data_IF_771380344454
#
_entry.id   IF_771380344454
#
_cell.length_a   1.000
_cell.length_b   1.000
_cell.length_c   1.000
_cell.angle_alpha   90.00
_cell.angle_beta   90.00
_cell.angle_gamma   90.00
#
_symmetry.space_group_name_H-M   'P 1'
#
loop_
_entity.id
_entity.type
_entity.pdbx_description
1 polymer ?
#
# COMPACT_ATOMS: atom_id res chain seq x y z
N UNK A 1 3.33 -17.75 3.05
CA UNK A 1 1.85 -18.33 3.09
C UNK A 1 1.24 -16.96 4.08
N UNK A 2 0.08 -16.74 3.90
CA UNK A 2 -0.28 -15.87 4.85
C UNK A 2 -1.02 -17.33 6.24
N UNK A 3 -0.82 -16.64 7.03
CA UNK A 3 -1.40 -17.06 8.32
C UNK A 3 -1.76 -16.36 9.47
N UNK A 4 -2.78 -17.01 10.74
CA UNK A 4 -3.44 -16.02 11.53
C UNK A 4 -2.17 -15.53 12.35
N UNK A 5 -2.73 -14.44 12.86
CA UNK A 5 -1.70 -13.76 13.84
C UNK A 5 -0.92 -12.36 13.18
N UNK A 6 -0.47 -12.76 11.72
CA UNK A 6 0.24 -11.29 10.96
C UNK A 6 -0.39 -10.10 10.51
N UNK A 7 0.06 -9.45 10.60
CA UNK A 7 0.10 -7.89 10.18
C UNK A 7 0.06 -7.43 9.09
N UNK A 8 -1.30 -6.52 8.77
CA UNK A 8 -1.74 -6.40 7.14
C UNK A 8 -1.68 -4.78 7.49
N UNK A 9 -1.61 -4.13 6.67
CA UNK A 9 -1.55 -2.98 5.91
C UNK A 9 -2.94 -2.86 5.15
N UNK A 10 -4.03 -1.99 5.83
CA UNK A 10 -4.86 -1.71 4.10
C UNK A 10 -4.81 -0.18 3.40
N UNK A 11 -3.44 0.39 2.38
CA UNK A 11 -3.65 1.45 2.07
C UNK A 11 -4.36 1.83 1.23
N UNK A 12 -5.18 2.75 1.15
CA UNK A 12 -6.03 3.36 -0.16
C UNK A 12 -5.64 4.72 -0.43
N UNK A 13 -6.03 5.04 -1.82
CA UNK A 13 -5.14 6.36 -2.37
C UNK A 13 -6.58 7.17 -3.82
N UNK A 14 -6.89 7.79 -2.74
CA UNK A 14 -7.94 8.52 -4.07
C UNK A 14 -7.23 9.35 -4.94
N UNK A 15 -8.07 9.01 -6.00
CA UNK A 15 -7.75 10.33 -7.09
C UNK A 15 -8.20 11.53 -6.89
N UNK A 16 -7.47 13.17 -7.65
CA UNK A 16 -8.45 14.23 -7.87
C UNK A 16 -9.01 13.96 -9.25
N UNK A 17 -10.09 14.61 -9.27
CA UNK A 17 -10.54 14.77 -10.67
C UNK A 17 -9.59 14.64 -11.43
N UNK A 18 -9.98 14.23 -12.76
CA UNK A 18 -8.40 14.09 -13.73
C UNK A 18 -7.56 13.80 -13.26
N UNK A 19 -7.24 13.27 -12.71
CA UNK A 19 -6.11 12.39 -11.72
C UNK A 19 -5.76 11.33 -11.76
N UNK A 20 -6.71 10.42 -12.63
CA UNK A 20 -6.43 9.13 -12.48
C UNK A 20 -5.26 8.88 -12.63
N UNK A 21 -5.06 8.62 -13.71
CA UNK A 21 -3.90 7.76 -14.66
C UNK A 21 -2.32 8.41 -13.51
N UNK A 22 -2.64 9.63 -13.01
CA UNK A 22 -0.88 9.88 -12.09
C UNK A 22 -1.45 9.26 -10.97
N UNK A 23 -2.45 8.98 -10.06
CA UNK A 23 -2.67 8.71 -8.93
C UNK A 23 -2.61 6.68 -9.12
N UNK A 24 -3.12 5.93 -10.57
CA UNK A 24 -2.27 5.09 -10.66
C UNK A 24 -0.95 4.74 -11.10
N UNK A 25 0.13 5.68 -11.41
CA UNK A 25 1.55 5.57 -11.50
C UNK A 25 2.02 5.28 -10.02
N UNK A 26 1.65 6.47 -9.22
CA UNK A 26 2.00 6.42 -7.74
C UNK A 26 1.62 5.37 -7.28
N UNK A 27 0.03 4.78 -7.30
CA UNK A 27 -0.04 3.27 -6.61
C UNK A 27 0.85 2.06 -7.01
N UNK A 28 0.68 2.25 -8.16
CA UNK A 28 2.27 0.94 -8.86
C UNK A 28 3.55 1.86 -8.77
N UNK A 29 4.16 2.61 -8.22
CA UNK A 29 5.52 2.69 -7.59
C UNK A 29 5.45 2.66 -6.16
N UNK A 30 3.98 2.60 -5.60
CA UNK A 30 4.44 1.79 -3.89
C UNK A 30 4.53 0.75 -4.08
N UNK A 31 3.36 0.05 -4.72
CA UNK A 31 3.71 -1.31 -4.81
C UNK A 31 5.55 -1.97 -5.21
N UNK A 32 5.65 -1.26 -6.52
CA UNK A 32 7.39 -1.63 -6.98
C UNK A 32 8.16 -1.72 -5.62
N UNK A 33 8.20 -0.55 -4.72
CA UNK A 33 8.69 0.24 -3.62
C UNK A 33 8.70 -1.25 -2.43
N UNK A 34 7.48 -1.66 -2.27
CA UNK A 34 7.16 -2.43 -1.57
C UNK A 34 7.83 -4.06 -1.85
N UNK A 35 7.46 -4.41 -3.47
CA UNK A 35 7.35 -6.15 -3.14
C UNK A 35 9.12 -6.23 -2.42
N UNK A 36 9.37 -7.71 -2.91
CA UNK A 36 11.05 -8.13 -2.36
C UNK A 36 11.12 -7.77 -0.94
N UNK A 37 10.53 -7.31 -0.06
CA UNK A 37 11.17 -6.64 1.23
C UNK A 37 11.11 -7.90 1.97
N UNK A 38 12.19 -8.00 2.91
CA UNK A 38 11.91 -8.75 3.62
C UNK A 38 11.22 -8.93 5.16
N UNK A 39 10.34 -10.05 5.10
CA UNK A 39 8.94 -10.42 5.96
C UNK A 39 8.09 -9.91 5.43
N UNK A 40 8.11 -9.04 4.29
CA UNK A 40 6.60 -9.29 3.67
C UNK A 40 6.12 -10.77 3.09
N UNK A 41 4.73 -10.95 3.56
CA UNK A 41 4.31 -12.36 3.26
C UNK A 41 3.80 -12.22 1.67
N UNK A 42 2.80 -11.26 1.26
CA UNK A 42 1.69 -11.28 0.57
C UNK A 42 1.93 -9.76 -0.25
N UNK A 43 1.50 -9.40 -1.34
CA UNK A 43 1.02 -7.80 -1.95
C UNK A 43 0.40 -7.57 -2.65
N UNK A 44 -0.69 -6.89 -2.68
CA UNK A 44 -1.59 -6.66 -3.73
C UNK A 44 -1.81 -5.30 -4.16
N UNK A 45 -2.05 -4.85 -5.40
CA UNK A 45 -2.42 -3.64 -5.55
C UNK A 45 -3.68 -3.38 -6.77
N UNK A 46 -4.80 -2.78 -5.94
CA UNK A 46 -5.88 -3.00 -6.71
C UNK A 46 -6.32 -1.87 -7.32
N UNK A 47 -7.04 -1.68 -8.51
CA UNK A 47 -7.19 -0.89 -9.12
C UNK A 47 -8.64 -0.78 -8.84
N UNK A 48 -9.49 0.56 -9.00
CA UNK A 48 -10.76 0.53 -8.50
C UNK A 48 -11.59 0.43 -10.23
N UNK A 49 -12.71 -0.41 -9.81
CA UNK A 49 -13.49 -0.44 -11.32
C UNK A 49 -14.31 0.92 -11.21
N UNK A 50 -14.78 1.96 -10.28
CA UNK A 50 -15.33 2.88 -10.51
C UNK A 50 -13.92 3.94 -10.51
N UNK A 51 -14.22 5.13 -11.27
CA UNK A 51 -13.19 6.06 -11.46
C UNK A 51 -12.76 7.21 -10.26
N UNK A 52 -13.74 7.34 -9.40
CA UNK A 52 -13.86 7.95 -7.75
C UNK A 52 -13.79 7.26 -6.92
N UNK A 53 -13.36 5.92 -6.86
CA UNK A 53 -13.55 5.16 -5.78
C UNK A 53 -11.26 5.09 -5.71
N UNK A 54 -10.73 4.25 -4.24
CA UNK A 54 -9.68 4.63 -4.45
C UNK A 54 -9.04 3.08 -4.88
N UNK A 55 -7.69 3.24 -5.39
CA UNK A 55 -6.80 2.25 -5.51
C UNK A 55 -6.69 1.94 -4.04
N UNK A 56 -6.12 0.47 -3.95
CA UNK A 56 -5.98 -0.05 -2.43
C UNK A 56 -4.62 -0.87 -2.81
N UNK A 57 -3.47 -0.74 -1.37
CA UNK A 57 -2.22 -1.25 -1.31
C UNK A 57 -2.88 -2.27 -0.45
N UNK A 58 -2.84 -3.65 -0.33
CA UNK A 58 -2.98 -4.55 1.03
C UNK A 58 -1.46 -5.30 1.18
N UNK A 59 -0.71 -5.37 2.40
CA UNK A 59 0.43 -5.71 2.00
C UNK A 59 -0.17 -6.60 3.70
N UNK A 60 0.54 -8.21 3.15
CA UNK A 60 1.01 -9.03 4.58
C UNK A 60 2.10 -9.23 5.00
N UNK A 61 2.09 -9.04 6.22
CA UNK A 61 3.18 -9.15 7.04
C UNK A 61 3.92 -9.95 8.35
N UNK A 62 5.00 -10.52 8.32
CA UNK A 62 5.25 -11.79 9.18
C UNK A 62 4.74 -11.14 10.74
N UNK A 63 5.30 -9.57 10.84
CA UNK A 63 5.34 -9.22 12.20
C UNK A 63 5.32 -7.54 11.76
N UNK A 64 4.38 -6.96 12.44
CA UNK A 64 4.51 -5.55 12.91
C UNK A 64 5.77 -4.86 12.44
N UNK A 65 6.71 -5.47 13.28
CA UNK A 65 7.93 -4.98 13.49
C UNK A 65 8.56 -4.84 11.65
N UNK A 66 8.65 -6.08 10.93
CA UNK A 66 8.76 -5.85 9.51
C UNK A 66 8.15 -4.84 8.70
N UNK A 67 7.04 -4.72 8.82
CA UNK A 67 6.33 -3.32 8.62
C UNK A 67 7.14 -2.45 8.80
N UNK A 68 7.68 -1.68 10.15
CA UNK A 68 8.48 -1.21 11.08
C UNK A 68 9.84 -0.65 10.36
N UNK A 69 10.27 -1.48 10.12
CA UNK A 69 11.54 -1.38 9.65
C UNK A 69 11.49 -1.49 7.92
N UNK A 70 10.43 -1.98 7.40
CA UNK A 70 10.39 -1.38 6.03
C UNK A 70 10.13 0.35 5.97
N UNK A 71 9.23 0.81 6.97
CA UNK A 71 8.79 2.31 6.81
C UNK A 71 10.61 2.91 6.98
N UNK A 72 11.43 2.32 7.90
CA UNK A 72 12.63 2.88 7.86
C UNK A 72 14.02 2.79 6.48
N UNK A 73 13.68 2.42 5.54
CA UNK A 73 14.26 1.85 4.42
C UNK A 73 14.63 3.55 3.75
N UNK A 74 15.51 3.85 3.16
CA UNK A 74 16.19 5.10 2.50
C UNK A 74 14.40 5.53 1.09
N UNK A 75 14.37 4.46 0.72
CA UNK A 75 13.55 4.47 -0.45
C UNK A 75 11.99 5.02 0.20
N UNK A 76 11.34 4.63 1.27
CA UNK A 76 10.09 4.78 1.86
C UNK A 76 10.05 5.97 2.87
N UNK A 77 11.14 6.44 3.55
CA UNK A 77 11.42 7.07 3.74
C UNK A 77 11.42 8.77 2.93
N UNK A 78 12.14 8.53 1.88
CA UNK A 78 12.21 9.32 0.80
C UNK A 78 10.49 9.55 0.25
N UNK A 79 10.00 8.29 0.02
CA UNK A 79 8.63 8.21 -0.93
C UNK A 79 7.65 8.92 0.54
N UNK A 80 7.69 8.93 1.38
CA UNK A 80 7.14 9.30 2.41
C UNK A 80 7.32 10.45 3.23
N UNK A 81 8.82 11.50 2.56
CA UNK A 81 9.02 12.54 3.03
C UNK A 81 7.84 14.17 2.65
N UNK A 82 7.57 14.89 3.49
CA UNK A 82 6.84 16.07 3.61
C UNK A 82 6.90 16.46 2.00
N UNK A 83 7.96 16.59 1.57
CA UNK A 83 7.59 16.98 0.10
C UNK A 83 7.02 16.06 -1.01
N UNK A 84 7.62 14.91 -0.88
CA UNK A 84 6.95 13.78 -2.06
C UNK A 84 5.43 14.10 -1.40
N UNK A 85 4.85 13.78 -0.91
CA UNK A 85 3.67 13.14 -0.31
C UNK A 85 2.56 15.09 -0.51
N UNK A 86 3.06 16.16 -0.24
CA UNK A 86 2.80 17.13 -0.71
C UNK A 86 2.54 17.16 -2.23
N UNK A 87 3.80 16.89 -2.93
CA UNK A 87 3.86 16.66 -4.69
C UNK A 87 2.64 16.13 -4.48
N UNK A 88 2.00 15.16 -4.43
CA UNK A 88 1.45 13.95 -4.63
C UNK A 88 0.33 14.54 -4.43
N UNK A 89 -0.34 15.30 -3.28
CA UNK A 89 -1.30 15.85 -3.13
C UNK A 89 -1.98 16.98 -4.11
N UNK A 90 -0.74 17.54 -4.02
CA UNK A 90 -0.87 18.76 -5.50
C UNK A 90 -0.94 18.47 -6.89
N UNK A 91 -0.52 16.89 -6.81
CA UNK A 91 -0.50 16.85 -8.33
C UNK A 91 -1.39 15.43 -8.87
N UNK A 92 -1.98 15.10 -7.99
CA UNK A 92 -2.52 13.47 -8.49
C UNK A 92 -3.48 13.04 -6.87
N UNK A 93 -3.55 12.93 -5.94
CA UNK A 93 -4.03 12.27 -4.72
C UNK A 93 -4.82 13.61 -4.16
N UNK A 94 -6.50 12.88 -3.85
CA UNK A 94 -7.09 13.76 -3.08
C UNK A 94 -7.57 13.25 -1.89
N UNK A 95 -7.51 12.04 -1.03
CA UNK A 95 -7.39 11.62 0.43
C UNK A 95 -6.69 10.29 0.22
N UNK A 96 -5.15 10.02 1.06
CA UNK A 96 -4.92 8.81 1.61
C UNK A 96 -5.32 8.43 2.87
N UNK A 97 -5.60 6.71 2.80
CA UNK A 97 -6.23 6.29 4.41
C UNK A 97 -5.09 5.09 4.40
N UNK A 98 -4.94 4.46 5.96
CA UNK A 98 -4.32 3.17 6.16
C UNK A 98 -4.88 2.94 7.41
N UNK A 99 -5.58 1.46 7.13
CA UNK A 99 -5.88 0.57 7.95
C UNK A 99 -5.08 -0.52 8.58
N UNK A 100 -5.18 -0.70 9.62
CA UNK A 100 -4.10 -1.97 9.88
C UNK A 100 -4.79 -3.10 11.04
N UNK A 101 -4.60 -4.32 10.63
CA UNK A 101 -5.58 -5.06 10.85
C UNK A 101 -4.10 -6.61 11.06
N UNK A 102 -5.04 -7.39 12.09
CA UNK A 102 -4.46 -8.85 12.19
C UNK A 102 -5.01 -9.89 11.62
N UNK A 103 -4.88 -11.04 10.80
CA UNK A 103 -5.17 -11.75 10.08
C UNK A 103 -5.86 -12.62 11.10
N UNK A 104 -6.85 -12.46 11.08
CA UNK A 104 -7.89 -13.37 12.19
C UNK A 104 -7.95 -14.87 11.69
N UNK A 105 -8.19 -15.22 10.20
CA UNK A 105 -8.31 -16.17 9.75
C UNK A 105 -8.34 -16.43 8.12
N UNK A 106 -7.78 -17.23 7.33
CA UNK A 106 -7.29 -17.21 5.88
C UNK A 106 -7.99 -18.83 5.44
N UNK A 107 -8.05 -18.60 4.22
CA UNK A 107 -8.44 -19.91 2.95
C UNK A 107 -7.85 -19.69 2.06
N UNK A 108 -7.54 -20.72 1.41
CA UNK A 108 -6.67 -20.57 -0.31
C UNK A 108 -7.36 -21.98 -0.99
N UNK A 109 -6.92 -21.75 -2.31
CA UNK A 109 -7.71 -23.24 -2.76
C UNK A 109 -6.14 -23.75 -2.68
N UNK A 110 -6.34 -24.96 -3.02
CA UNK A 110 -4.86 -26.10 -2.95
C UNK A 110 -4.81 -25.99 -4.11
N UNK A 111 -3.39 -25.53 -4.79
CA UNK A 111 -2.97 -25.80 -6.25
C UNK A 111 -2.00 -26.75 -6.40
#
# INVERSE_FOLDING_TARGET
MIEQGQFTVHATFRAQPDKYEAMKAISQQSFDLTRNTPGLVHLLCLEPTKREEPFVIISVWRAKSDFQSFLQTPQMREFHSTQAVQTMFETAMAEATANFCIVMDEWHTAS
#
